data_IF_116114270625
#
_entry.id   IF_116114270625
#
_cell.length_a   1.000
_cell.length_b   1.000
_cell.length_c   1.000
_cell.angle_alpha   90.00
_cell.angle_beta   90.00
_cell.angle_gamma   90.00
#
_symmetry.space_group_name_H-M   'P 1'
#
loop_
_entity.id
_entity.type
_entity.pdbx_description
1 polymer ?
#
# COMPACT_ATOMS: atom_id res chain seq x y z
N UNK A 1 -1.34 -19.33 8.18
CA UNK A 1 -2.24 -17.94 8.12
C UNK A 1 -3.34 -18.28 9.07
N UNK A 2 -3.51 -17.39 10.27
CA UNK A 2 -4.53 -17.26 11.34
C UNK A 2 -5.77 -16.21 10.50
N UNK A 3 -6.70 -17.46 10.29
CA UNK A 3 -7.48 -16.75 9.98
C UNK A 3 -8.76 -15.51 10.25
N UNK A 4 -8.60 -14.27 9.88
CA UNK A 4 -8.75 -12.96 10.67
C UNK A 4 -10.11 -12.78 10.17
N UNK A 5 -10.70 -13.58 9.49
CA UNK A 5 -12.07 -13.38 9.05
C UNK A 5 -12.79 -14.33 9.96
N UNK A 6 -12.26 -15.24 10.70
CA UNK A 6 -12.87 -16.68 11.51
C UNK A 6 -13.09 -16.02 12.99
N UNK A 7 -11.89 -14.82 13.35
CA UNK A 7 -12.15 -14.52 14.68
C UNK A 7 -13.05 -13.32 14.24
N UNK A 8 -13.24 -12.80 13.30
CA UNK A 8 -14.10 -11.26 13.09
C UNK A 8 -15.62 -11.90 12.98
N UNK A 9 -15.97 -13.06 12.36
CA UNK A 9 -17.36 -13.92 12.21
C UNK A 9 -17.40 -14.37 13.61
N UNK A 10 -16.64 -15.20 14.60
CA UNK A 10 -16.74 -15.49 15.78
C UNK A 10 -16.90 -14.27 16.55
N UNK A 11 -16.05 -13.33 16.76
CA UNK A 11 -16.80 -12.17 17.02
C UNK A 11 -17.93 -11.58 16.82
N UNK A 12 -18.94 -11.25 16.27
CA UNK A 12 -19.95 -11.00 15.33
C UNK A 12 -20.90 -12.28 16.08
N UNK A 13 -21.01 -13.25 15.75
CA UNK A 13 -21.37 -14.55 16.57
C UNK A 13 -21.61 -14.12 17.94
N UNK A 14 -20.90 -13.50 18.70
CA UNK A 14 -20.81 -13.79 20.24
C UNK A 14 -21.13 -12.48 20.86
N UNK A 15 -21.74 -11.22 19.93
CA UNK A 15 -22.77 -10.06 19.99
C UNK A 15 -23.63 -10.15 19.04
N UNK A 16 -24.24 -11.58 18.75
CA UNK A 16 -25.93 -11.35 18.61
C UNK A 16 -25.79 -10.76 16.93
N UNK A 17 -24.92 -11.07 16.15
CA UNK A 17 -24.74 -10.37 14.96
C UNK A 17 -25.50 -8.88 14.96
N UNK A 18 -25.74 -7.95 15.79
CA UNK A 18 -25.91 -6.64 15.52
C UNK A 18 -25.37 -5.56 14.87
N UNK A 19 -24.34 -6.13 14.36
CA UNK A 19 -23.83 -5.43 13.11
C UNK A 19 -22.85 -4.11 14.31
N UNK A 20 -22.96 -3.99 15.58
CA UNK A 20 -22.76 -2.68 16.11
C UNK A 20 -21.37 -2.59 16.19
N UNK A 21 -20.94 -1.87 16.33
CA UNK A 21 -19.47 -1.67 16.51
C UNK A 21 -18.53 -2.77 17.55
N UNK A 22 -17.97 -3.36 17.61
CA UNK A 22 -17.47 -4.10 18.44
C UNK A 22 -15.51 -3.78 18.78
N UNK A 23 -15.24 -3.79 19.84
CA UNK A 23 -14.24 -3.56 20.63
C UNK A 23 -13.31 -5.02 20.50
N UNK A 24 -11.94 -5.09 20.46
CA UNK A 24 -11.27 -5.98 20.03
C UNK A 24 -10.25 -5.95 21.00
N UNK A 25 -8.98 -6.79 22.34
CA UNK A 25 -8.02 -6.53 22.63
C UNK A 25 -7.14 -7.13 21.46
N UNK A 26 -5.93 -6.68 20.74
CA UNK A 26 -5.04 -7.86 20.14
C UNK A 26 -4.17 -7.17 20.64
N UNK A 27 -3.34 -7.72 20.82
CA UNK A 27 -1.78 -7.12 20.99
C UNK A 27 -1.67 -6.46 22.34
N UNK A 28 -2.40 -5.94 23.09
CA UNK A 28 -2.45 -5.24 23.81
C UNK A 28 -2.94 -3.62 23.57
N UNK A 29 -3.60 -3.46 22.47
CA UNK A 29 -4.29 -2.42 22.03
C UNK A 29 -5.52 -2.48 21.75
N UNK A 30 -6.34 -1.75 22.27
CA UNK A 30 -7.99 -1.79 21.81
C UNK A 30 -7.87 -1.34 20.27
N UNK A 31 -8.11 -2.68 19.22
CA UNK A 31 -8.84 -2.18 18.12
C UNK A 31 -10.49 -2.17 17.99
N UNK A 32 -11.17 -1.59 17.27
CA UNK A 32 -12.57 -1.14 17.20
C UNK A 32 -13.03 -1.75 15.62
N UNK A 33 -14.22 -2.60 15.65
CA UNK A 33 -14.61 -3.02 14.10
C UNK A 33 -15.47 -2.48 13.96
N UNK A 34 -15.72 -1.63 13.24
CA UNK A 34 -16.95 -0.95 12.49
C UNK A 34 -17.59 -2.22 11.43
N UNK A 35 -18.90 -2.57 11.07
CA UNK A 35 -19.20 -3.67 9.76
C UNK A 35 -20.49 -2.69 9.14
N UNK A 36 -21.06 -1.85 10.08
CA UNK A 36 -22.17 -1.52 8.99
C UNK A 36 -22.21 -0.70 8.12
N UNK A 37 -21.95 -0.80 6.81
CA UNK A 37 -21.62 0.60 6.08
C UNK A 37 -21.91 2.09 6.25
N UNK A 38 -23.17 2.18 6.63
CA UNK A 38 -23.39 3.71 7.79
C UNK A 38 -22.16 4.11 8.60
N UNK A 39 -21.80 3.12 9.45
CA UNK A 39 -20.85 3.36 10.48
C UNK A 39 -19.82 3.81 10.26
N UNK A 40 -19.22 2.64 9.01
CA UNK A 40 -17.87 2.75 8.43
C UNK A 40 -17.99 4.13 7.29
N UNK A 41 -18.92 4.78 6.77
CA UNK A 41 -19.11 5.84 5.77
C UNK A 41 -18.94 6.99 7.13
N UNK A 42 -19.80 6.81 8.10
CA UNK A 42 -19.42 8.42 8.86
C UNK A 42 -17.45 7.97 9.61
N UNK A 43 -17.15 7.06 10.00
CA UNK A 43 -15.89 6.75 10.30
C UNK A 43 -14.77 7.61 9.24
N UNK A 44 -15.24 7.32 8.01
CA UNK A 44 -14.28 7.40 6.92
C UNK A 44 -14.12 9.48 6.69
N UNK A 45 -15.59 9.64 6.86
CA UNK A 45 -15.78 11.47 6.57
C UNK A 45 -15.52 12.22 7.96
N UNK A 46 -15.25 11.56 9.15
CA UNK A 46 -14.78 11.92 10.27
C UNK A 46 -13.13 11.86 10.37
N UNK A 47 -12.40 12.79 9.68
CA UNK A 47 -11.16 13.33 9.88
C UNK A 47 -10.53 14.07 11.04
N UNK A 48 -11.63 14.85 11.30
CA UNK A 48 -11.06 15.83 12.35
C UNK A 48 -10.92 14.29 13.54
N UNK A 49 -11.91 13.31 14.11
CA UNK A 49 -11.53 12.95 15.44
C UNK A 49 -10.55 11.52 14.93
N UNK A 50 -10.93 11.40 14.08
CA UNK A 50 -10.10 10.06 13.28
C UNK A 50 -8.97 10.36 12.37
N UNK A 51 -7.84 10.32 12.39
CA UNK A 51 -6.29 10.56 11.64
C UNK A 51 -5.96 8.97 11.36
N UNK A 52 -5.70 9.41 10.48
CA UNK A 52 -4.48 7.90 9.49
C UNK A 52 -3.04 8.81 10.00
N UNK A 53 -2.85 9.42 9.85
CA UNK A 53 -1.44 10.31 10.05
C UNK A 53 -0.65 10.03 11.07
N UNK A 54 -0.87 9.48 11.79
CA UNK A 54 -0.35 8.40 12.82
C UNK A 54 0.33 6.82 12.84
N UNK A 55 -0.71 6.37 11.75
CA UNK A 55 -0.79 5.49 11.86
C UNK A 55 0.27 5.05 10.16
N UNK A 56 0.57 6.16 9.76
CA UNK A 56 1.51 5.89 8.38
C UNK A 56 2.94 6.34 8.89
N UNK A 57 2.77 7.19 10.33
CA UNK A 57 3.98 7.74 10.59
C UNK A 57 4.53 6.10 11.45
N UNK A 58 4.13 5.80 11.49
CA UNK A 58 4.45 4.35 12.49
C UNK A 58 4.53 3.23 11.08
N UNK A 59 4.07 3.17 10.09
CA UNK A 59 4.84 2.29 9.07
C UNK A 59 6.11 2.98 8.33
N UNK A 60 6.23 3.96 8.47
CA UNK A 60 7.16 4.63 7.74
C UNK A 60 8.66 3.89 8.68
N UNK A 61 8.23 4.72 10.50
CA UNK A 61 9.44 3.99 11.65
C UNK A 61 9.92 2.44 10.79
N UNK A 62 8.40 1.56 11.38
CA UNK A 62 8.64 0.10 11.13
C UNK A 62 9.47 -0.07 9.87
N UNK A 63 9.17 0.50 8.72
CA UNK A 63 10.10 0.13 7.54
C UNK A 63 11.54 1.18 8.20
N UNK A 64 12.38 1.27 8.67
CA UNK A 64 13.52 1.98 8.94
C UNK A 64 13.85 3.67 9.21
N UNK A 65 12.50 4.70 8.43
CA UNK A 65 12.44 5.63 8.80
C UNK A 65 12.96 6.23 9.90
N UNK A 66 13.83 7.22 10.16
CA UNK A 66 14.68 7.97 11.02
C UNK A 66 12.88 8.96 12.02
N UNK A 67 12.80 8.66 12.68
CA UNK A 67 11.85 9.40 13.92
C UNK A 67 11.95 11.08 13.30
N UNK A 68 13.03 11.27 13.22
CA UNK A 68 13.18 13.02 12.65
C UNK A 68 12.83 13.21 11.25
N UNK A 69 13.09 12.02 10.41
CA UNK A 69 12.48 12.34 9.48
C UNK A 69 11.11 12.16 8.78
N UNK A 70 10.59 11.46 9.84
CA UNK A 70 9.07 11.19 9.71
C UNK A 70 8.19 12.70 10.45
N UNK A 71 8.83 12.92 11.41
CA UNK A 71 8.47 14.33 12.03
C UNK A 71 8.51 15.36 10.84
N UNK A 72 9.59 15.44 10.39
CA UNK A 72 9.64 16.35 8.90
C UNK A 72 8.64 16.30 8.02
N UNK A 73 8.39 14.98 7.71
CA UNK A 73 7.48 14.90 6.18
C UNK A 73 6.56 15.28 6.76
N UNK A 74 5.94 14.99 7.99
CA UNK A 74 4.21 15.27 8.54
C UNK A 74 4.38 16.94 8.65
N UNK A 75 5.61 17.33 9.28
CA UNK A 75 5.32 19.11 9.79
C UNK A 75 5.12 19.91 8.49
N UNK A 76 4.09 21.14 8.45
CA UNK A 76 4.22 22.06 8.06
C UNK A 76 5.68 22.72 7.28
N UNK A 77 5.53 23.04 6.01
CA UNK A 77 6.53 23.52 5.42
C UNK A 77 7.58 24.80 6.45
N UNK A 78 8.69 24.85 6.94
CA UNK A 78 9.60 26.12 7.20
C UNK A 78 9.04 27.33 6.43
N UNK A 79 8.61 28.44 6.92
CA UNK A 79 8.01 29.86 6.59
C UNK A 79 9.77 30.22 5.41
N UNK A 80 9.27 30.23 4.63
CA UNK A 80 10.22 30.45 3.38
C UNK A 80 11.36 29.60 2.67
N UNK A 81 10.73 28.29 2.60
CA UNK A 81 10.91 27.78 0.99
C UNK A 81 9.47 27.97 0.05
N UNK A 82 9.92 28.44 -1.05
CA UNK A 82 8.51 28.81 -1.83
C UNK A 82 9.15 27.19 -2.56
N UNK A 83 7.85 26.26 -2.87
CA UNK A 83 7.57 25.08 -3.40
C UNK A 83 6.86 25.80 -4.71
N UNK A 84 6.93 26.27 -5.99
CA UNK A 84 6.14 25.95 -7.20
C UNK A 84 5.05 25.22 -7.03
N UNK A 85 5.21 24.14 -7.01
CA UNK A 85 4.06 22.83 -6.92
C UNK A 85 3.58 22.73 -5.32
N UNK A 86 4.30 23.65 -4.04
CA UNK A 86 3.61 23.70 -2.82
C UNK A 86 3.42 24.97 -2.48
N UNK A 87 2.49 25.10 -3.08
CA UNK A 87 1.95 27.15 -2.94
C UNK A 87 1.78 27.21 -0.99
N UNK A 88 1.45 26.32 -0.93
CA UNK A 88 -0.05 26.30 0.27
C UNK A 88 0.82 26.51 1.59
N UNK A 89 2.12 25.66 1.08
CA UNK A 89 3.21 25.45 2.53
C UNK A 89 3.05 23.77 2.77
N UNK A 90 2.06 23.38 2.31
CA UNK A 90 1.60 21.57 3.26
C UNK A 90 2.90 20.84 3.88
N UNK A 91 1.94 20.01 4.26
CA UNK A 91 3.15 18.89 4.35
C UNK A 91 3.50 18.12 3.69
N UNK A 92 4.42 17.66 3.62
CA UNK A 92 5.33 16.84 2.20
C UNK A 92 4.44 15.17 1.77
N UNK A 93 4.08 14.60 3.31
CA UNK A 93 2.90 13.84 3.20
C UNK A 93 1.79 13.63 2.57
N UNK A 94 1.21 15.10 2.77
CA UNK A 94 0.01 15.66 2.72
C UNK A 94 -0.31 15.83 1.13
N UNK A 95 0.84 16.68 0.59
CA UNK A 95 0.89 17.04 -0.98
C UNK A 95 1.34 15.60 -1.40
N UNK A 96 2.18 14.87 -1.61
CA UNK A 96 2.45 13.40 -1.75
C UNK A 96 1.35 12.41 -2.09
N UNK A 97 0.21 12.83 -0.98
CA UNK A 97 -1.15 11.78 -1.23
C UNK A 97 -2.19 12.66 -2.09
N UNK A 98 -2.22 13.89 -2.06
CA UNK A 98 -3.05 15.09 -3.19
C UNK A 98 -2.95 14.82 -4.64
N UNK A 99 -1.37 14.64 -5.24
CA UNK A 99 -1.06 14.88 -6.29
C UNK A 99 -1.02 13.29 -6.59
N UNK A 100 -0.70 12.05 -5.64
CA UNK A 100 -1.60 10.33 -5.82
C UNK A 100 -2.74 10.80 -6.06
N UNK A 101 -3.81 11.31 -5.47
CA UNK A 101 -5.18 11.11 -5.60
C UNK A 101 -5.35 11.87 -6.89
N UNK A 102 -4.97 13.09 -7.32
CA UNK A 102 -4.77 13.60 -8.86
C UNK A 102 -4.23 12.79 -9.92
N UNK A 103 -3.30 11.99 -9.92
CA UNK A 103 -2.67 11.28 -11.11
C UNK A 103 -3.97 9.94 -11.09
N UNK A 104 -4.59 9.32 -9.92
CA UNK A 104 -5.38 8.19 -9.82
C UNK A 104 -6.96 8.24 -10.26
N UNK A 105 -7.68 9.34 -10.47
CA UNK A 105 -8.77 9.84 -10.75
C UNK A 105 -8.77 9.73 -12.28
N UNK A 106 -9.76 9.19 -12.87
CA UNK A 106 -10.16 9.06 -14.14
C UNK A 106 -9.98 10.43 -14.72
N UNK A 107 -8.81 10.29 -15.62
CA UNK A 107 -8.31 11.14 -16.89
C UNK A 107 -7.13 11.02 -17.10
N UNK A 108 -6.40 12.29 -18.12
CA UNK A 108 -5.04 12.15 -18.58
C UNK A 108 -3.85 11.24 -18.13
N UNK A 109 -3.59 11.48 -16.75
CA UNK A 109 -3.25 10.81 -15.75
C UNK A 109 -3.16 9.35 -15.61
N UNK A 110 -4.23 8.62 -14.87
CA UNK A 110 -4.69 7.01 -15.25
C UNK A 110 -4.64 6.71 -16.34
N UNK A 111 -4.76 7.50 -17.19
CA UNK A 111 -4.82 6.81 -19.12
C UNK A 111 -3.54 6.61 -19.34
N UNK A 112 -2.11 7.36 -18.76
CA UNK A 112 -1.14 7.99 -18.92
C UNK A 112 -0.19 6.17 -18.06
N UNK A 113 -0.71 6.37 -17.21
CA UNK A 113 -0.30 5.16 -16.08
C UNK A 113 -0.79 3.64 -16.24
N UNK A 114 -2.08 4.00 -16.85
CA UNK A 114 -2.98 2.43 -17.49
C UNK A 114 -1.61 2.03 -19.03
N UNK A 115 -1.85 3.02 -19.77
CA UNK A 115 -0.72 2.51 -21.02
C UNK A 115 0.14 2.31 -20.55
N UNK A 116 1.36 2.84 -19.72
CA UNK A 116 2.63 2.34 -19.85
C UNK A 116 2.90 0.87 -18.77
N UNK A 117 1.80 0.46 -18.08
CA UNK A 117 1.36 -0.29 -17.33
C UNK A 117 1.34 -1.71 -18.16
N UNK A 118 0.23 -1.65 -19.14
CA UNK A 118 0.10 -2.37 -20.09
C UNK A 118 1.29 -2.62 -20.98
N UNK A 119 1.32 -1.60 -21.58
CA UNK A 119 2.83 -1.87 -22.58
C UNK A 119 3.98 -2.69 -22.07
N UNK A 120 4.54 -2.14 -20.44
CA UNK A 120 4.86 -3.28 -19.85
C UNK A 120 5.17 -4.68 -19.87
N UNK A 121 3.67 -4.97 -19.40
CA UNK A 121 3.22 -6.18 -19.45
C UNK A 121 2.92 -6.89 -21.44
N UNK A 122 2.93 -6.32 -22.33
CA UNK A 122 3.22 -6.72 -23.75
C UNK A 122 4.41 -7.16 -23.76
N UNK A 123 4.84 -6.05 -23.83
CA UNK A 123 6.62 -6.35 -24.12
C UNK A 123 7.23 -7.48 -23.22
N UNK A 124 6.77 -8.42 -21.91
CA UNK A 124 7.58 -8.80 -21.24
C UNK A 124 6.39 -10.28 -20.98
N UNK A 125 5.79 -10.81 -21.66
CA UNK A 125 5.15 -11.73 -21.28
C UNK A 125 6.06 -13.26 -20.78
N UNK A 126 7.24 -13.35 -21.28
CA UNK A 126 8.45 -14.38 -21.19
C UNK A 126 9.44 -13.44 -20.07
N UNK A 127 8.94 -12.98 -19.25
CA UNK A 127 9.34 -12.78 -17.82
C UNK A 127 9.15 -14.06 -16.62
N UNK A 128 9.76 -15.07 -16.72
CA UNK A 128 9.74 -16.29 -15.90
C UNK A 128 11.16 -16.11 -15.29
N UNK A 129 11.29 -15.30 -14.14
CA UNK A 129 12.02 -15.43 -13.33
C UNK A 129 11.81 -16.57 -12.23
N UNK A 130 12.97 -17.70 -12.66
CA UNK A 130 13.25 -18.45 -11.47
C UNK A 130 13.12 -19.52 -12.03
N UNK A 131 12.52 -20.44 -13.20
CA UNK A 131 11.81 -21.30 -13.62
C UNK A 131 13.21 -22.31 -13.57
N UNK A 132 12.79 -23.89 -12.94
CA UNK A 132 13.71 -25.42 -13.01
C UNK A 132 12.77 -25.62 -14.08
N UNK A 133 13.49 -25.81 -15.68
CA UNK A 133 13.02 -26.46 -16.38
C UNK A 133 11.90 -28.40 -16.24
N UNK A 134 10.94 -28.21 -16.86
CA UNK A 134 10.16 -29.46 -16.27
C UNK A 134 10.93 -30.72 -17.30
N UNK A 135 10.76 -31.76 -16.66
CA UNK A 135 11.56 -33.17 -17.48
C UNK A 135 11.38 -32.83 -19.42
N UNK A 136 9.85 -32.45 -19.00
CA UNK A 136 9.27 -32.59 -20.65
C UNK A 136 9.27 -31.51 -21.54
N UNK A 137 9.94 -30.61 -21.17
CA UNK A 137 10.08 -29.27 -22.10
C UNK A 137 8.84 -28.66 -21.83
N UNK A 138 8.13 -28.60 -20.94
CA UNK A 138 7.61 -27.42 -20.18
C UNK A 138 8.21 -26.90 -19.28
N UNK A 139 7.69 -25.94 -18.47
CA UNK A 139 7.56 -25.44 -17.63
C UNK A 139 6.78 -25.15 -16.60
N UNK A 140 7.19 -25.09 -14.98
CA UNK A 140 6.27 -24.93 -14.28
C UNK A 140 5.83 -24.19 -12.75
N UNK A 141 4.98 -23.40 -12.72
CA UNK A 141 5.53 -22.03 -12.06
C UNK A 141 4.35 -21.94 -11.24
N UNK A 142 4.07 -20.93 -9.96
CA UNK A 142 3.05 -20.77 -9.06
C UNK A 142 2.61 -19.27 -10.26
N UNK A 143 1.90 -19.30 -11.05
CA UNK A 143 0.65 -17.84 -11.83
C UNK A 143 0.58 -16.97 -10.32
N UNK A 144 0.59 -17.02 -9.20
CA UNK A 144 0.56 -15.98 -8.45
C UNK A 144 1.71 -15.22 -8.30
N UNK A 145 3.02 -16.10 -8.51
CA UNK A 145 4.25 -15.56 -8.19
C UNK A 145 4.56 -14.74 -9.40
N UNK A 146 4.34 -15.07 -10.84
CA UNK A 146 4.47 -15.17 -12.01
C UNK A 146 3.45 -13.75 -11.96
N UNK A 147 2.20 -13.62 -12.10
CA UNK A 147 1.67 -11.85 -11.98
C UNK A 147 1.70 -10.80 -11.27
N UNK A 148 2.46 -11.82 -9.78
CA UNK A 148 2.78 -10.66 -9.06
C UNK A 148 4.09 -9.89 -9.49
N UNK A 149 5.18 -10.65 -9.48
CA UNK A 149 6.38 -9.96 -10.04
C UNK A 149 6.09 -9.18 -11.13
N UNK A 150 5.40 -9.39 -12.46
CA UNK A 150 5.19 -8.94 -13.46
C UNK A 150 4.28 -7.55 -13.65
N UNK A 151 3.40 -7.64 -12.05
CA UNK A 151 2.59 -6.31 -12.04
C UNK A 151 3.42 -5.54 -11.28
N UNK A 152 4.06 -5.97 -10.00
CA UNK A 152 5.28 -5.08 -9.33
C UNK A 152 6.69 -4.46 -10.62
N UNK A 153 6.81 -5.45 -11.18
CA UNK A 153 7.82 -4.23 -12.05
C UNK A 153 7.17 -3.46 -13.02
N UNK A 154 5.82 -3.90 -13.82
CA UNK A 154 5.08 -2.75 -14.46
C UNK A 154 4.84 -1.79 -13.55
N UNK A 155 4.44 -2.13 -12.72
CA UNK A 155 3.89 -0.71 -11.25
C UNK A 155 5.49 -0.11 -11.34
N UNK A 156 6.39 -0.44 -10.96
CA UNK A 156 7.49 0.31 -10.90
C UNK A 156 8.02 0.66 -12.02
N UNK A 157 8.06 0.41 -13.19
CA UNK A 157 8.90 1.32 -14.55
C UNK A 157 7.40 2.39 -14.89
N UNK A 158 6.19 2.37 -14.59
CA UNK A 158 5.07 3.17 -14.35
C UNK A 158 5.10 4.19 -13.88
N UNK A 159 5.29 3.66 -12.48
CA UNK A 159 5.71 5.14 -11.46
C UNK A 159 6.96 5.97 -11.29
N UNK A 160 8.51 4.95 -11.67
CA UNK A 160 9.85 5.40 -11.26
C UNK A 160 10.69 5.32 -12.91
N UNK A 161 9.93 4.90 -13.45
CA UNK A 161 10.80 4.79 -15.06
C UNK A 161 12.32 3.78 -14.25
N UNK A 162 12.76 3.55 -15.02
CA UNK A 162 13.96 2.93 -15.14
C UNK A 162 15.00 3.54 -13.82
N UNK A 163 14.74 4.39 -12.83
CA UNK A 163 15.47 4.60 -11.62
C UNK A 163 15.73 3.72 -10.40
N UNK A 164 14.28 2.63 -10.25
CA UNK A 164 14.48 2.26 -9.04
C UNK A 164 15.21 0.87 -9.93
N UNK A 165 15.02 0.09 -10.99
CA UNK A 165 15.42 -0.99 -11.61
C UNK A 165 17.40 -0.63 -11.82
N UNK A 166 17.91 0.50 -11.88
CA UNK A 166 19.04 0.99 -11.62
C UNK A 166 20.06 1.01 -10.75
N UNK A 167 19.18 1.16 -9.28
CA UNK A 167 19.46 1.15 -8.09
C UNK A 167 19.09 -0.78 -7.61
N UNK A 168 18.16 -1.09 -7.59
CA UNK A 168 18.31 -2.53 -7.10
C UNK A 168 17.27 -3.29 -8.07
N UNK A 169 17.74 -3.62 -8.94
CA UNK A 169 17.38 -4.77 -10.10
C UNK A 169 16.31 -5.70 -9.12
N UNK A 170 16.74 -6.51 -7.85
CA UNK A 170 15.83 -7.37 -7.69
C UNK A 170 15.03 -6.72 -6.29
N UNK A 171 14.60 -5.46 -6.25
CA UNK A 171 13.71 -4.69 -5.39
C UNK A 171 11.88 -5.25 -5.94
N UNK A 172 11.81 -5.69 -7.32
CA UNK A 172 10.72 -5.91 -7.20
C UNK A 172 10.43 -7.50 -6.40
N UNK A 173 11.39 -8.40 -6.56
CA UNK A 173 11.57 -9.78 -5.84
C UNK A 173 11.46 -9.44 -4.03
N UNK A 174 12.41 -8.57 -3.63
CA UNK A 174 12.09 -8.13 -1.87
C UNK A 174 11.22 -7.41 -1.33
N UNK A 175 10.42 -7.17 -2.40
CA UNK A 175 8.94 -6.19 -2.16
C UNK A 175 8.19 -7.46 -1.81
N UNK A 176 8.25 -8.41 -2.60
CA UNK A 176 7.22 -9.69 -2.72
C UNK A 176 7.04 -10.44 -1.28
N UNK A 177 8.67 -10.90 -0.99
CA UNK A 177 8.96 -11.02 -0.13
C UNK A 177 8.64 -9.98 1.15
N UNK A 178 8.93 -8.97 1.59
CA UNK A 178 8.39 -8.16 1.95
C UNK A 178 6.40 -7.94 2.25
N UNK A 179 5.93 -8.20 1.38
CA UNK A 179 4.53 -7.99 1.18
C UNK A 179 3.82 -9.62 1.87
N UNK A 180 4.58 -10.67 1.50
CA UNK A 180 4.18 -11.75 2.09
C UNK A 180 4.15 -11.51 3.84
N UNK A 181 5.13 -10.84 4.28
CA UNK A 181 5.49 -10.47 5.51
C UNK A 181 4.58 -9.06 6.14
N UNK A 182 4.12 -8.24 5.44
CA UNK A 182 4.52 -7.18 5.62
C UNK A 182 2.49 -7.12 6.81
N UNK A 183 1.99 -8.10 6.40
CA UNK A 183 1.37 -8.21 8.03
C UNK A 183 1.52 -7.73 9.39
N UNK A 184 2.88 -7.96 9.78
CA UNK A 184 3.29 -7.78 10.63
C UNK A 184 3.82 -6.48 11.09
N UNK A 185 3.90 -5.68 10.15
CA UNK A 185 4.00 -3.76 10.08
C UNK A 185 3.32 -3.54 11.27
N UNK A 186 1.64 -4.30 11.24
CA UNK A 186 0.30 -3.71 11.70
C UNK A 186 0.35 -4.17 13.69
N UNK A 187 2.00 -5.53 13.96
CA UNK A 187 1.78 -5.68 15.40
C UNK A 187 2.71 -5.76 15.61
#
# INVERSE_FOLDING_TARGET
MNDSQKLFNRARQHFDNTNQPVQLALFGTSIYFVSRAEDVSEAYRNTRMLTVDEFYQRVFISMGTSVASVQQVFAPLPAGIKDPENTQGKPVAKLARELQIAQLQPGPGLDALERAQLGYMECHPDLLAGEVPSQKGSVEMSLWHWCADLNVRAAQGTCFGSALDRLDPELPQKFLEFDDLSWKLLY
#
